data_IF_481301063839
#
_entry.id   IF_481301063839
#
_cell.length_a   1.000
_cell.length_b   1.000
_cell.length_c   1.000
_cell.angle_alpha   90.00
_cell.angle_beta   90.00
_cell.angle_gamma   90.00
#
_symmetry.space_group_name_H-M   'P 1'
#
loop_
_entity.id
_entity.type
_entity.pdbx_description
1 polymer ?
#
# COMPACT_ATOMS: atom_id res chain seq x y z
N UNK A 1 -8.39 -9.49 11.01
CA UNK A 1 -9.49 -9.85 10.90
C UNK A 1 -10.06 -10.15 12.61
N UNK A 2 -9.11 -10.37 13.76
CA UNK A 2 -9.45 -9.34 14.62
C UNK A 2 -9.58 -8.21 14.85
N UNK A 3 -8.85 -7.20 14.31
CA UNK A 3 -8.98 -6.10 14.13
C UNK A 3 -10.60 -5.37 13.79
N UNK A 4 -11.02 -6.10 13.21
CA UNK A 4 -12.45 -6.06 12.37
C UNK A 4 -13.58 -5.88 13.11
N UNK A 5 -12.98 -7.52 13.86
CA UNK A 5 -14.15 -7.81 15.20
C UNK A 5 -14.30 -6.65 16.68
N UNK A 6 -13.10 -5.63 16.60
CA UNK A 6 -13.02 -4.65 17.75
C UNK A 6 -13.85 -3.07 16.80
N UNK A 7 -14.11 -3.24 15.78
CA UNK A 7 -15.18 -1.85 15.42
C UNK A 7 -14.87 -0.91 15.30
N UNK A 8 -13.33 -0.33 15.38
CA UNK A 8 -12.74 0.99 15.47
C UNK A 8 -11.96 1.12 14.60
N UNK A 9 -11.28 -0.03 14.12
CA UNK A 9 -9.90 -0.24 13.38
C UNK A 9 -10.94 -0.07 11.60
N UNK A 10 -10.02 0.44 10.50
CA UNK A 10 -10.00 0.66 9.23
C UNK A 10 -8.94 -0.26 8.52
N UNK A 11 -8.97 -0.74 7.79
CA UNK A 11 -7.76 -1.49 6.81
C UNK A 11 -8.34 -0.62 5.68
N UNK A 12 -7.04 -0.14 5.31
CA UNK A 12 -7.51 0.65 3.81
C UNK A 12 -6.32 -0.18 2.64
N UNK A 13 -7.17 -0.27 1.92
CA UNK A 13 -5.94 -1.42 0.86
C UNK A 13 -5.65 -0.02 -0.48
N UNK A 14 -4.56 0.35 -0.53
CA UNK A 14 -4.00 1.57 -1.92
C UNK A 14 -3.68 0.58 -2.96
N UNK A 15 -4.54 0.31 -4.20
CA UNK A 15 -4.34 0.09 -5.53
C UNK A 15 -2.64 1.08 -5.77
N UNK A 16 -2.18 -0.01 -6.35
CA UNK A 16 -0.86 0.97 -7.03
C UNK A 16 -0.71 0.85 -8.64
N UNK A 17 -1.48 -0.33 -8.69
CA UNK A 17 -1.89 -0.41 -10.31
C UNK A 17 -3.05 -0.25 -11.16
N UNK A 18 -2.88 -0.15 -12.54
CA UNK A 18 -3.75 -0.07 -13.17
C UNK A 18 -4.91 -0.80 -13.61
N UNK A 19 -5.27 -1.99 -12.51
CA UNK A 19 -6.29 -3.11 -12.14
C UNK A 19 -7.70 -2.14 -12.27
N UNK A 20 -8.81 -2.73 -12.87
CA UNK A 20 -10.05 -2.03 -12.26
C UNK A 20 -10.81 -2.32 -11.02
N UNK A 21 -11.05 -1.79 -10.88
CA UNK A 21 -11.84 -1.69 -9.33
C UNK A 21 -12.50 -2.84 -8.32
N UNK A 22 -13.62 -3.42 -9.20
CA UNK A 22 -14.41 -4.50 -9.63
C UNK A 22 -13.39 -5.78 -9.82
N UNK A 23 -12.44 -5.62 -10.95
CA UNK A 23 -11.68 -6.65 -10.94
C UNK A 23 -10.55 -7.57 -9.28
N UNK A 24 -10.41 -6.06 -8.80
CA UNK A 24 -9.37 -6.09 -7.90
C UNK A 24 -10.10 -6.00 -6.52
N UNK A 25 -11.64 -6.17 -6.02
CA UNK A 25 -12.32 -6.44 -5.14
C UNK A 25 -12.45 -7.82 -5.28
N UNK A 26 -12.82 -8.86 -6.27
CA UNK A 26 -13.00 -9.56 -6.55
C UNK A 26 -11.80 -10.40 -6.91
N UNK A 27 -10.81 -10.20 -6.82
CA UNK A 27 -9.16 -10.95 -6.21
C UNK A 27 -9.36 -10.90 -4.82
N UNK A 28 -9.16 -9.74 -4.11
CA UNK A 28 -9.14 -9.52 -2.64
C UNK A 28 -10.58 -10.73 -2.15
N UNK A 29 -11.44 -10.96 -2.81
CA UNK A 29 -12.61 -11.81 -1.87
C UNK A 29 -12.30 -13.16 -2.17
N UNK A 30 -12.08 -13.28 -3.54
CA UNK A 30 -11.81 -15.01 -3.29
C UNK A 30 -10.36 -15.08 -2.71
N UNK A 31 -9.18 -14.26 -2.91
CA UNK A 31 -7.92 -14.79 -1.80
C UNK A 31 -8.62 -15.05 -0.16
N UNK A 32 -9.40 -14.06 -0.10
CA UNK A 32 -9.70 -14.15 1.91
C UNK A 32 -10.85 -15.33 2.26
N UNK A 33 -11.39 -15.96 1.22
CA UNK A 33 -12.68 -16.66 1.32
C UNK A 33 -11.61 -18.24 1.23
N UNK A 34 -10.74 -18.06 0.18
CA UNK A 34 -9.94 -19.11 -0.07
C UNK A 34 -9.08 -19.61 1.23
N UNK A 35 -8.05 -18.45 1.79
CA UNK A 35 -7.47 -18.60 2.93
C UNK A 35 -8.23 -19.17 4.44
N UNK A 36 -9.56 -18.23 4.78
CA UNK A 36 -10.31 -18.74 5.31
C UNK A 36 -10.38 -20.18 5.23
N UNK A 37 -10.86 -20.84 4.20
CA UNK A 37 -11.28 -22.20 4.01
C UNK A 37 -10.13 -23.07 4.06
N UNK A 38 -9.25 -22.79 3.49
CA UNK A 38 -7.49 -23.71 3.76
C UNK A 38 -7.45 -23.89 5.48
N UNK A 39 -7.62 -22.78 5.92
CA UNK A 39 -7.46 -22.83 7.39
C UNK A 39 -8.53 -23.24 8.24
N UNK A 40 -9.62 -23.32 7.69
CA UNK A 40 -11.16 -24.17 8.60
C UNK A 40 -11.30 -23.34 9.65
N UNK A 41 -11.43 -21.99 9.20
CA UNK A 41 -11.82 -20.43 10.07
C UNK A 41 -13.39 -19.87 9.45
N UNK A 42 -13.93 -19.38 10.01
CA UNK A 42 -15.50 -19.02 9.34
C UNK A 42 -15.19 -17.45 8.94
N UNK A 43 -15.81 -17.19 8.01
CA UNK A 43 -15.77 -15.83 7.22
C UNK A 43 -17.16 -15.31 8.52
N UNK A 44 -16.53 -14.17 8.95
CA UNK A 44 -17.57 -12.95 9.53
C UNK A 44 -18.62 -12.50 8.51
N UNK A 45 -19.72 -12.88 8.99
CA UNK A 45 -20.94 -12.00 8.25
C UNK A 45 -21.05 -10.49 7.33
N UNK A 46 -21.33 -10.45 6.35
CA UNK A 46 -21.13 -9.04 5.79
C UNK A 46 -19.86 -8.56 5.32
N UNK A 47 -18.63 -9.43 5.66
CA UNK A 47 -17.17 -8.86 5.87
C UNK A 47 -16.49 -8.41 4.34
N UNK A 48 -17.42 -8.79 3.77
CA UNK A 48 -17.20 -8.37 2.09
C UNK A 48 -17.22 -6.23 2.03
N UNK A 49 -18.40 -6.03 3.09
CA UNK A 49 -18.58 -5.00 2.85
C UNK A 49 -17.69 -4.17 4.03
N UNK A 50 -16.49 -4.73 4.84
CA UNK A 50 -15.57 -3.97 4.65
C UNK A 50 -14.39 -3.78 4.09
N UNK A 51 -14.14 -3.49 2.84
CA UNK A 51 -13.14 -4.35 2.21
C UNK A 51 -13.17 -3.05 1.65
N UNK A 52 -11.86 -2.15 1.82
CA UNK A 52 -11.92 -0.45 1.87
C UNK A 52 -10.76 -0.52 0.52
N UNK A 53 -10.76 -0.25 -0.65
CA UNK A 53 -10.08 0.05 -1.87
C UNK A 53 -9.67 1.17 -2.44
N UNK A 54 -8.55 2.20 -1.99
CA UNK A 54 -8.13 3.40 -2.81
C UNK A 54 -7.99 3.09 -3.73
N UNK A 55 -8.51 3.84 -5.05
CA UNK A 55 -7.47 3.75 -6.58
C UNK A 55 -7.24 5.10 -6.70
N UNK A 56 -6.84 6.40 -5.87
CA UNK A 56 -6.49 7.30 -6.43
C UNK A 56 -5.15 7.76 -6.46
N UNK A 57 -4.48 6.84 -6.12
CA UNK A 57 -2.77 6.98 -5.74
C UNK A 57 -2.04 5.84 -6.49
N UNK A 58 -2.35 5.95 -7.39
CA UNK A 58 -2.05 4.67 -8.35
C UNK A 58 -0.57 5.51 -9.39
N UNK A 59 -0.47 6.71 -9.15
CA UNK A 59 0.76 7.64 -10.16
C UNK A 59 1.12 7.03 -11.35
N UNK A 60 -0.28 6.94 -12.22
CA UNK A 60 0.42 6.37 -13.31
C UNK A 60 0.25 4.96 -13.55
N UNK A 61 0.12 4.27 -12.88
CA UNK A 61 -0.11 2.55 -12.66
C UNK A 61 1.52 1.93 -12.03
N UNK A 62 1.49 0.28 -12.29
CA UNK A 62 2.47 -0.50 -12.32
C UNK A 62 3.78 0.31 -12.71
N UNK A 63 4.36 0.25 -11.89
CA UNK A 63 6.46 0.62 -12.40
C UNK A 63 6.43 1.83 -12.62
N UNK A 64 5.11 3.04 -12.81
CA UNK A 64 5.20 4.30 -13.10
C UNK A 64 5.31 4.56 -11.63
N UNK A 65 6.25 5.81 -11.61
CA UNK A 65 6.72 6.51 -10.59
C UNK A 65 7.24 8.11 -10.76
N UNK A 66 7.29 8.93 -10.07
CA UNK A 66 7.88 10.54 -10.28
C UNK A 66 8.57 11.00 -8.78
N UNK A 67 9.10 11.90 -9.21
CA UNK A 67 9.99 12.52 -8.05
C UNK A 67 9.57 12.79 -6.95
N UNK A 68 7.76 12.44 -7.06
CA UNK A 68 7.43 12.91 -5.79
C UNK A 68 7.64 11.69 -4.65
N UNK A 69 7.55 10.25 -5.52
CA UNK A 69 7.78 9.07 -4.95
C UNK A 69 8.90 9.03 -4.67
N UNK A 70 10.36 9.16 -4.99
CA UNK A 70 11.59 9.06 -5.30
C UNK A 70 12.18 10.10 -3.89
N UNK A 71 11.22 11.33 -3.82
CA UNK A 71 11.64 12.12 -2.64
C UNK A 71 10.95 11.33 -0.94
N UNK A 72 9.78 10.71 -1.74
CA UNK A 72 9.61 10.22 -0.12
C UNK A 72 10.27 8.99 0.32
N UNK A 73 10.93 7.96 -0.68
CA UNK A 73 11.55 7.02 -0.16
C UNK A 73 12.79 7.79 0.13
N UNK A 74 13.58 8.38 -0.40
CA UNK A 74 14.40 8.97 -0.02
C UNK A 74 14.89 9.73 2.13
N UNK A 75 13.58 10.31 2.10
CA UNK A 75 12.94 11.23 3.53
C UNK A 75 13.44 9.84 4.39
N UNK A 76 12.28 9.11 3.70
CA UNK A 76 11.96 8.14 4.86
C UNK A 76 13.49 7.02 5.32
N UNK A 77 13.86 6.82 4.06
CA UNK A 77 15.16 5.95 4.33
C UNK A 77 16.13 6.50 5.00
N UNK A 78 16.61 8.21 5.00
CA UNK A 78 17.43 8.71 5.47
C UNK A 78 16.74 9.43 7.03
N UNK A 79 15.61 9.28 7.26
CA UNK A 79 15.28 9.33 8.67
C UNK A 79 14.30 8.35 9.50
N UNK A 80 14.75 6.99 8.80
CA UNK A 80 13.85 6.26 9.88
C UNK A 80 14.54 4.84 9.50
N UNK A 81 14.76 5.03 8.56
CA UNK A 81 16.36 3.61 7.88
C UNK A 81 15.04 2.47 6.88
N UNK A 82 13.73 3.21 6.27
CA UNK A 82 12.62 2.28 5.81
C UNK A 82 13.15 2.09 4.62
N UNK A 83 13.39 1.44 3.96
CA UNK A 83 14.08 0.78 2.62
C UNK A 83 12.18 0.45 1.75
N UNK A 84 11.82 1.32 1.05
CA UNK A 84 10.81 2.17 0.52
C UNK A 84 11.17 1.95 -1.17
N UNK A 85 10.47 1.31 -2.19
CA UNK A 85 11.04 0.56 -3.35
C UNK A 85 9.66 1.72 -4.46
N UNK A 86 9.93 2.07 -5.70
CA UNK A 86 9.38 2.65 -6.15
C UNK A 86 8.07 1.90 -7.09
N UNK A 87 8.14 0.90 -6.70
CA UNK A 87 6.90 0.47 -7.52
C UNK A 87 5.41 -0.16 -6.48
N UNK A 88 6.31 -0.44 -5.39
CA UNK A 88 5.02 -1.13 -4.55
C UNK A 88 4.91 -0.06 -3.25
N UNK A 89 6.27 0.02 -2.52
CA UNK A 89 5.93 0.08 -1.05
C UNK A 89 6.26 1.79 -1.41
N UNK A 90 6.79 2.28 -2.01
CA UNK A 90 7.11 4.08 -2.22
C UNK A 90 5.80 4.62 -2.50
N UNK A 91 4.85 3.94 -2.96
CA UNK A 91 3.65 4.58 -3.52
C UNK A 91 2.26 3.97 -2.30
N UNK A 92 2.25 3.45 -2.30
CA UNK A 92 1.53 2.93 -1.19
C UNK A 92 2.06 3.71 0.41
N UNK A 93 3.20 4.10 0.53
CA UNK A 93 3.53 4.81 1.65
C UNK A 93 3.20 6.46 1.24
N UNK A 94 3.50 6.98 0.04
CA UNK A 94 3.35 8.29 -0.23
C UNK A 94 1.18 8.40 -0.24
N UNK A 95 0.72 7.54 -0.81
CA UNK A 95 -0.91 7.38 -0.99
C UNK A 95 -1.56 7.17 0.61
N UNK A 96 -0.45 6.63 1.63
CA UNK A 96 -0.77 6.56 3.11
C UNK A 96 -1.01 8.16 3.59
N UNK A 97 -0.19 8.93 2.88
CA UNK A 97 0.31 10.13 3.51
C UNK A 97 -0.56 11.13 2.98
N UNK A 98 -1.03 10.68 1.49
CA UNK A 98 -2.16 11.88 1.20
C UNK A 98 -3.71 11.26 1.30
N UNK A 99 -3.65 10.06 1.85
CA UNK A 99 -5.32 9.78 2.48
C UNK A 99 -5.25 10.12 3.75
N UNK A 100 -4.31 10.11 4.75
CA UNK A 100 -4.61 10.86 5.81
C UNK A 100 -4.64 12.45 5.78
N UNK A 101 -3.96 13.32 4.97
CA UNK A 101 -4.36 14.44 5.08
C UNK A 101 -5.99 15.00 4.24
N UNK A 102 -5.46 14.28 3.42
CA UNK A 102 -7.04 14.61 2.75
C UNK A 102 -8.52 14.05 3.68
N UNK A 103 -8.41 12.71 4.54
CA UNK A 103 -9.72 12.42 5.39
C UNK A 103 -9.04 13.09 6.64
N UNK A 104 -8.13 13.80 6.73
CA UNK A 104 -7.57 14.60 8.22
C UNK A 104 -8.03 13.66 9.53
N UNK A 105 -6.69 12.48 9.42
CA UNK A 105 -6.21 11.44 10.17
C UNK A 105 -5.41 11.79 10.99
N UNK A 106 -4.82 13.03 11.22
CA UNK A 106 -3.37 13.39 12.11
C UNK A 106 -3.94 13.18 13.48
N UNK A 107 -5.12 12.63 14.34
CA UNK A 107 -4.92 12.27 15.24
C UNK A 107 -5.59 11.17 15.82
N UNK A 108 -5.36 10.35 14.58
CA UNK A 108 -5.57 8.77 14.95
C UNK A 108 -3.95 8.03 14.79
N UNK A 109 -4.04 6.87 15.51
CA UNK A 109 -3.03 6.09 14.96
C UNK A 109 -2.71 5.02 13.53
N UNK A 110 -1.75 5.46 13.09
CA UNK A 110 -1.13 4.64 11.52
C UNK A 110 -0.21 3.64 11.25
N UNK A 111 -1.17 2.10 11.22
CA UNK A 111 -0.30 1.41 10.88
C UNK A 111 0.27 1.05 9.46
N UNK A 112 1.06 1.28 8.93
CA UNK A 112 1.39 0.62 7.76
C UNK A 112 2.22 -0.42 7.74
N UNK A 113 1.82 -1.09 6.70
CA UNK A 113 1.91 -2.33 6.37
C UNK A 113 3.28 -2.46 5.48
N UNK A 114 4.53 -2.75 5.71
CA UNK A 114 5.02 -3.27 4.63
C UNK A 114 5.51 -4.81 3.89
N UNK A 115 4.79 -4.84 2.68
CA UNK A 115 5.03 -5.81 1.86
C UNK A 115 5.93 -6.28 1.27
N UNK A 116 7.35 -5.49 1.54
CA UNK A 116 8.57 -6.16 0.94
C UNK A 116 9.07 -5.06 -0.39
N UNK A 117 9.37 -5.37 -1.41
CA UNK A 117 10.08 -4.73 -2.73
C UNK A 117 11.41 -4.20 -2.28
N UNK A 118 12.54 -4.57 -1.13
CA UNK A 118 13.50 -4.30 -0.70
C UNK A 118 14.66 -4.30 -1.97
N UNK A 119 14.59 -5.28 -2.74
CA UNK A 119 15.46 -5.61 -3.83
C UNK A 119 15.51 -4.51 -4.59
N UNK A 120 13.97 -3.86 -5.13
CA UNK A 120 14.00 -2.59 -6.06
C UNK A 120 14.53 -1.20 -5.04
N UNK A 121 14.00 -0.99 -3.98
CA UNK A 121 14.64 0.07 -3.20
C UNK A 121 16.42 0.24 -3.52
N UNK A 122 17.22 -1.08 -3.03
CA UNK A 122 18.46 -0.88 -3.52
C UNK A 122 18.73 -1.02 -5.18
N UNK A 123 18.08 -0.94 -6.25
CA UNK A 123 18.16 -0.71 -7.63
C UNK A 123 17.79 0.92 -7.85
N UNK A 124 16.67 0.85 -7.33
CA UNK A 124 16.48 2.69 -7.70
C UNK A 124 17.67 3.90 -6.62
N UNK A 125 17.84 3.37 -5.23
CA UNK A 125 19.14 4.18 -5.08
C UNK A 125 20.25 4.00 -5.94
N UNK A 126 21.06 3.02 -5.98
CA UNK A 126 21.92 2.37 -6.88
C UNK A 126 21.90 3.57 -8.29
N UNK A 127 21.02 3.24 -8.95
CA UNK A 127 20.43 4.37 -9.97
C UNK A 127 20.91 5.99 -9.77
N UNK A 128 20.16 6.06 -9.08
CA UNK A 128 19.81 7.72 -8.16
C UNK A 128 21.60 8.53 -8.05
N UNK A 129 22.65 7.49 -7.70
CA UNK A 129 23.73 8.27 -7.35
C UNK A 129 24.84 8.04 -8.51
N UNK A 130 24.58 7.14 -10.05
CA UNK A 130 24.59 7.83 -10.95
C UNK A 130 24.14 8.91 -11.47
N UNK A 131 23.93 9.74 -11.20
CA UNK A 131 23.56 11.48 -11.33
C UNK A 131 24.20 11.79 -12.72
N UNK A 132 22.90 11.88 -13.57
CA UNK A 132 23.52 12.24 -14.90
C UNK A 132 24.40 12.02 -15.99
N UNK A 133 24.89 10.49 -16.24
CA UNK A 133 25.41 10.36 -17.60
C UNK A 133 24.08 9.73 -18.86
N UNK A 134 23.38 10.66 -19.31
CA UNK A 134 23.05 10.00 -20.81
C UNK A 134 22.04 11.16 -21.28
#
# INVERSE_FOLDING_TARGET
LKLLEQGTEQIIGLSISSREYDRAIRIMESGISDYFAKNHLVLPEGWESELHLEMGYRQGGYGQYDERILQVIREEFCRNGLPLDPTYTGKAFWGMKQYIEEHQLQDCDVLFIHTGGTPLFYDCILNDTDGGKK
#
